data_IF_350822936892
#
_entry.id   IF_350822936892
#
_cell.length_a   1.000
_cell.length_b   1.000
_cell.length_c   1.000
_cell.angle_alpha   90.00
_cell.angle_beta   90.00
_cell.angle_gamma   90.00
#
_symmetry.space_group_name_H-M   'P 1'
#
loop_
_entity.id
_entity.type
_entity.pdbx_description
1 polymer ?
#
# COMPACT_ATOMS: atom_id res chain seq x y z
N UNK A 1 -0.45 57.39 -5.96
CA UNK A 1 -1.53 57.20 -5.25
C UNK A 1 -0.93 55.45 -4.75
N UNK A 2 -0.82 55.72 -3.74
CA UNK A 2 -0.24 54.38 -2.77
C UNK A 2 0.17 53.09 -2.92
N UNK A 3 1.33 52.75 -3.08
CA UNK A 3 2.11 52.35 -1.93
C UNK A 3 1.27 51.06 -1.18
N UNK A 4 1.23 49.60 -1.60
CA UNK A 4 1.10 49.02 -0.43
C UNK A 4 1.56 47.19 -1.02
N UNK A 5 3.08 47.38 -0.86
CA UNK A 5 4.02 46.80 -0.91
C UNK A 5 3.98 46.19 1.10
N UNK A 6 3.15 45.66 1.52
CA UNK A 6 3.60 45.02 2.68
C UNK A 6 5.13 45.09 3.34
N UNK A 7 5.83 45.33 4.11
CA UNK A 7 7.15 45.03 4.32
C UNK A 7 7.43 43.15 4.86
N UNK A 8 7.99 42.47 4.37
CA UNK A 8 8.44 41.40 4.85
C UNK A 8 8.86 41.82 6.41
N UNK A 9 8.79 42.11 6.88
CA UNK A 9 8.64 41.55 8.76
C UNK A 9 8.25 40.91 9.62
N UNK A 10 8.98 39.57 9.74
CA UNK A 10 9.04 38.90 10.98
C UNK A 10 9.74 37.54 10.74
N UNK A 11 10.99 37.52 10.96
CA UNK A 11 11.74 36.66 10.76
C UNK A 11 11.90 36.07 12.31
N UNK A 12 11.83 36.15 13.28
CA UNK A 12 11.96 35.57 14.52
C UNK A 12 10.49 35.72 14.89
N UNK A 13 9.55 36.32 14.91
CA UNK A 13 8.44 35.86 15.43
C UNK A 13 7.56 34.85 15.10
N UNK A 14 7.88 34.57 13.80
CA UNK A 14 7.13 33.27 12.43
C UNK A 14 8.01 32.37 12.77
N UNK A 15 9.26 31.78 13.42
CA UNK A 15 9.80 30.58 13.55
C UNK A 15 9.66 30.56 15.17
N UNK A 16 8.94 31.26 15.78
CA UNK A 16 8.70 30.68 17.34
C UNK A 16 7.08 30.16 17.41
N UNK A 17 6.43 30.73 16.32
CA UNK A 17 4.88 30.38 15.86
C UNK A 17 4.92 29.18 15.23
N UNK A 18 5.76 28.86 14.02
CA UNK A 18 5.91 27.48 13.48
C UNK A 18 6.51 26.88 14.64
N UNK A 19 7.08 26.81 15.38
CA UNK A 19 7.98 25.86 16.66
C UNK A 19 6.49 25.73 17.76
N UNK A 20 5.67 26.42 17.74
CA UNK A 20 4.47 26.59 18.77
C UNK A 20 3.22 25.51 17.79
N UNK A 21 3.14 25.59 16.37
CA UNK A 21 1.96 24.66 15.94
C UNK A 21 2.93 23.39 15.78
N UNK A 22 4.07 23.31 15.50
CA UNK A 22 4.51 21.99 15.17
C UNK A 22 4.44 21.37 16.73
N UNK A 23 4.56 21.92 17.51
CA UNK A 23 4.20 21.34 19.00
C UNK A 23 3.49 20.93 19.43
N UNK A 24 2.12 21.61 18.73
CA UNK A 24 0.32 21.23 19.17
C UNK A 24 0.31 19.80 18.03
N UNK A 25 0.88 19.94 16.67
CA UNK A 25 0.79 18.24 16.05
C UNK A 25 1.05 17.49 16.86
N UNK A 26 2.60 17.60 17.51
CA UNK A 26 3.38 16.49 18.21
C UNK A 26 2.59 15.91 19.31
N UNK A 27 2.33 17.18 20.03
CA UNK A 27 1.23 16.90 20.83
C UNK A 27 0.17 15.95 20.74
N UNK A 28 -0.86 16.69 20.10
CA UNK A 28 -1.84 15.47 19.66
C UNK A 28 -1.64 14.30 19.03
N UNK A 29 -0.92 14.04 18.20
CA UNK A 29 0.03 12.45 17.78
C UNK A 29 0.23 11.80 18.95
N UNK A 30 1.23 12.71 19.93
CA UNK A 30 1.70 11.69 21.16
C UNK A 30 0.51 11.22 21.75
N UNK A 31 -0.28 12.29 22.48
CA UNK A 31 -1.66 11.99 23.17
C UNK A 31 -2.67 11.01 22.71
N UNK A 32 -2.61 10.99 21.23
CA UNK A 32 -3.44 9.51 20.40
C UNK A 32 -2.06 8.40 20.49
N UNK A 33 -1.02 8.13 20.44
CA UNK A 33 0.16 7.10 20.67
C UNK A 33 -0.27 6.71 22.34
N UNK A 34 -0.71 7.58 23.00
CA UNK A 34 -0.82 7.54 24.39
C UNK A 34 -2.32 6.81 24.93
N UNK A 35 -2.84 6.32 23.89
CA UNK A 35 -5.01 6.61 24.10
C UNK A 35 -5.40 7.32 25.09
N UNK A 36 -5.05 8.65 24.96
CA UNK A 36 -5.05 9.54 26.13
C UNK A 36 -5.91 10.77 25.44
N UNK A 37 -7.43 10.12 25.47
CA UNK A 37 -8.05 11.11 25.15
C UNK A 37 -8.70 12.30 25.40
N UNK A 38 -8.65 12.57 26.47
CA UNK A 38 -9.06 13.75 26.85
C UNK A 38 -7.90 15.41 26.66
N UNK A 39 -6.29 14.17 26.60
CA UNK A 39 -5.10 15.21 25.89
C UNK A 39 -5.30 15.67 24.45
N UNK A 40 -5.72 14.34 23.95
CA UNK A 40 -5.96 14.57 22.53
C UNK A 40 -7.43 15.82 22.28
N UNK A 41 -8.03 15.66 23.06
CA UNK A 41 -9.48 16.59 22.48
C UNK A 41 -9.40 17.90 23.18
N UNK A 42 -8.31 17.92 23.97
CA UNK A 42 -7.73 19.85 24.31
C UNK A 42 -6.85 19.80 23.13
N UNK A 43 -6.36 19.58 21.91
CA UNK A 43 -5.43 20.04 21.17
C UNK A 43 -6.55 20.02 19.63
N UNK A 44 -7.68 20.10 19.76
CA UNK A 44 -8.82 20.32 18.77
C UNK A 44 -9.69 21.33 18.65
N UNK A 45 -9.73 21.91 17.96
CA UNK A 45 -11.28 23.06 17.59
C UNK A 45 -12.48 21.88 18.15
N UNK A 46 -13.26 22.98 18.96
CA UNK A 46 -14.69 22.32 19.27
C UNK A 46 -15.91 21.78 19.11
N UNK A 47 -15.76 22.30 17.67
CA UNK A 47 -17.23 22.60 16.68
C UNK A 47 -17.83 22.07 15.64
N UNK A 48 -18.45 22.09 14.86
CA UNK A 48 -19.06 22.32 13.32
C UNK A 48 -18.09 21.87 12.22
N UNK A 49 -17.09 22.81 12.38
CA UNK A 49 -16.28 22.95 11.14
C UNK A 49 -15.14 21.90 11.14
N UNK A 50 -14.93 20.93 12.26
CA UNK A 50 -13.97 20.16 12.55
C UNK A 50 -13.88 19.23 11.32
N UNK A 51 -13.05 18.71 10.90
CA UNK A 51 -13.24 17.85 9.80
C UNK A 51 -11.92 16.78 10.11
N UNK A 52 -11.75 15.33 10.10
CA UNK A 52 -11.00 14.21 10.18
C UNK A 52 -11.53 13.30 9.15
N UNK A 53 -10.29 13.74 7.99
CA UNK A 53 -10.35 12.81 6.49
C UNK A 53 -9.14 12.03 6.99
N UNK A 54 -9.42 10.44 6.60
CA UNK A 54 -8.65 9.67 6.89
C UNK A 54 -8.82 8.41 5.19
N UNK A 55 -7.62 8.04 4.46
CA UNK A 55 -7.48 7.64 3.30
C UNK A 55 -6.31 6.68 3.03
N UNK A 56 -6.35 5.36 3.54
CA UNK A 56 -5.65 4.16 3.89
C UNK A 56 -5.99 3.04 2.69
N UNK A 57 -4.75 1.20 2.65
CA UNK A 57 -5.62 0.70 1.69
C UNK A 57 -7.05 -0.01 2.33
N UNK A 58 -6.93 0.20 3.67
CA UNK A 58 -8.60 -0.69 4.24
C UNK A 58 -9.75 0.35 4.02
N UNK A 59 -9.61 1.65 3.67
CA UNK A 59 -10.30 2.33 2.85
C UNK A 59 -10.20 3.96 3.30
N UNK A 60 -11.49 4.72 2.70
CA UNK A 60 -11.69 5.87 3.04
C UNK A 60 -12.65 6.44 4.14
N UNK A 61 -12.46 7.48 5.03
CA UNK A 61 -13.54 7.81 6.10
C UNK A 61 -13.31 9.66 6.12
N UNK A 62 -14.69 9.86 6.23
CA UNK A 62 -14.64 11.35 6.30
C UNK A 62 -15.74 11.91 7.61
N UNK A 63 -14.79 12.46 8.38
CA UNK A 63 -15.88 12.62 9.72
C UNK A 63 -15.84 14.05 9.69
N UNK A 64 -17.26 14.32 9.98
CA UNK A 64 -17.26 16.51 10.28
C UNK A 64 -17.92 16.98 11.71
N UNK A 65 -17.58 17.71 12.29
CA UNK A 65 -18.29 18.31 12.87
C UNK A 65 -17.61 17.33 14.25
N UNK A 66 -17.30 17.88 15.47
CA UNK A 66 -16.64 18.06 16.79
C UNK A 66 -17.26 16.59 17.42
N UNK A 67 -18.81 16.94 17.57
CA UNK A 67 -19.59 15.79 18.06
C UNK A 67 -19.11 14.40 17.57
N UNK A 68 -19.18 14.16 16.21
CA UNK A 68 -18.78 13.03 15.48
C UNK A 68 -17.42 12.54 15.27
N UNK A 69 -16.48 13.47 15.32
CA UNK A 69 -15.24 13.13 15.69
C UNK A 69 -14.50 12.83 17.06
N UNK A 70 -14.87 13.43 18.07
CA UNK A 70 -14.97 12.48 19.47
C UNK A 70 -15.72 11.82 19.88
N UNK A 71 -16.63 11.34 19.00
CA UNK A 71 -17.26 10.05 19.86
C UNK A 71 -16.79 8.94 18.66
N UNK A 72 -16.14 9.03 17.53
CA UNK A 72 -15.05 7.95 16.96
C UNK A 72 -13.99 8.15 17.48
N UNK A 73 -13.37 8.94 17.87
CA UNK A 73 -12.26 8.55 18.71
C UNK A 73 -12.11 8.23 20.22
N UNK A 74 -13.10 8.21 20.92
CA UNK A 74 -13.07 7.68 21.99
C UNK A 74 -13.99 6.55 21.90
N UNK A 75 -14.35 5.92 21.16
CA UNK A 75 -14.43 4.49 20.48
C UNK A 75 -13.17 3.83 20.27
N UNK A 76 -12.23 4.56 19.60
CA UNK A 76 -11.14 3.49 19.12
C UNK A 76 -10.13 3.98 20.39
N UNK A 77 -10.17 5.17 21.05
CA UNK A 77 -9.03 4.87 22.23
C UNK A 77 -9.77 4.19 23.53
N UNK A 78 -10.92 4.48 24.15
CA UNK A 78 -11.29 3.78 25.48
C UNK A 78 -11.47 2.65 25.25
N UNK A 79 -12.18 1.74 24.03
CA UNK A 79 -12.90 0.46 23.70
C UNK A 79 -12.13 -0.51 23.51
N UNK A 80 -10.71 0.13 22.91
CA UNK A 80 -9.96 -0.71 22.08
C UNK A 80 -10.41 -0.54 20.43
N UNK A 81 -9.57 -0.82 19.50
CA UNK A 81 -9.80 -0.91 17.75
C UNK A 81 -9.27 0.28 17.30
N UNK A 82 -8.36 0.67 17.78
CA UNK A 82 -7.45 2.52 17.15
C UNK A 82 -6.42 1.37 16.53
N UNK A 83 -5.69 1.98 15.69
CA UNK A 83 -4.18 1.51 14.86
C UNK A 83 -3.20 0.86 15.87
N UNK A 84 -3.09 1.17 16.96
CA UNK A 84 -2.44 0.71 18.54
C UNK A 84 -0.61 1.19 18.04
N UNK A 85 -0.74 2.60 17.70
CA UNK A 85 0.30 3.10 17.31
C UNK A 85 1.20 3.20 18.85
N UNK A 86 2.56 2.89 18.83
CA UNK A 86 3.67 2.80 19.94
C UNK A 86 4.75 3.78 19.48
N UNK A 87 5.05 3.98 18.11
CA UNK A 87 6.08 4.80 17.93
C UNK A 87 6.02 5.65 16.27
N UNK A 88 6.32 6.90 16.58
CA UNK A 88 6.04 7.41 15.28
C UNK A 88 7.36 8.73 15.13
N UNK A 89 7.20 9.04 13.88
CA UNK A 89 8.38 10.43 13.26
C UNK A 89 7.98 11.22 12.75
N UNK A 90 7.95 12.26 12.59
CA UNK A 90 7.25 13.50 11.41
C UNK A 90 8.44 14.43 11.11
N UNK A 91 8.59 14.20 9.73
CA UNK A 91 9.80 14.96 9.11
C UNK A 91 8.91 16.17 7.99
N UNK A 92 9.81 16.70 7.28
CA UNK A 92 9.42 17.76 6.54
C UNK A 92 8.01 18.48 6.70
N UNK A 93 8.37 19.39 7.34
CA UNK A 93 7.39 19.85 7.95
C UNK A 93 7.15 21.47 6.92
N UNK A 94 6.06 21.72 5.50
CA UNK A 94 6.20 22.92 5.29
C UNK A 94 4.50 23.46 6.40
N UNK A 95 4.98 24.86 6.63
CA UNK A 95 3.88 25.56 7.71
C UNK A 95 3.67 27.01 7.06
N UNK A 96 2.48 27.75 6.92
CA UNK A 96 2.23 28.38 6.10
C UNK A 96 1.33 28.88 7.60
N UNK A 97 1.52 30.21 7.80
CA UNK A 97 0.81 31.19 8.76
C UNK A 97 0.17 32.54 8.07
N UNK A 98 -1.36 32.37 8.02
CA UNK A 98 -2.04 33.80 7.92
C UNK A 98 -2.87 34.00 9.40
N UNK A 99 -2.21 35.11 9.66
CA UNK A 99 -2.64 35.82 10.83
C UNK A 99 -3.80 34.48 12.37
N UNK A 100 -4.88 34.16 12.34
CA UNK A 100 -4.81 32.91 13.44
C UNK A 100 -5.25 31.83 12.48
N UNK A 101 -4.86 31.59 11.45
CA UNK A 101 -4.68 30.24 11.06
C UNK A 101 -3.36 29.85 10.75
N UNK A 102 -3.25 28.45 10.30
CA UNK A 102 -2.33 27.90 10.12
C UNK A 102 -2.53 26.92 8.73
N UNK A 103 -1.69 26.39 8.04
CA UNK A 103 -1.99 25.34 6.99
C UNK A 103 -0.58 24.41 7.16
N UNK A 104 -0.59 23.32 7.17
CA UNK A 104 0.67 22.76 7.82
C UNK A 104 0.62 21.45 7.08
N UNK A 105 2.01 20.93 6.34
CA UNK A 105 1.69 19.54 5.54
C UNK A 105 3.18 19.04 6.21
N UNK A 106 2.97 17.52 6.21
CA UNK A 106 4.39 16.86 6.68
C UNK A 106 4.47 15.11 6.34
N UNK A 107 5.41 14.85 6.66
CA UNK A 107 5.51 13.09 6.23
C UNK A 107 5.77 12.59 8.05
N UNK A 108 4.86 11.41 8.07
CA UNK A 108 4.92 10.78 9.18
C UNK A 108 5.22 9.36 8.78
N UNK A 109 6.14 8.37 9.43
CA UNK A 109 6.47 7.56 9.53
C UNK A 109 5.74 6.92 11.12
N UNK A 110 5.20 6.08 11.34
CA UNK A 110 4.45 5.31 12.48
C UNK A 110 4.40 3.46 12.62
N UNK A 111 4.67 3.43 13.90
CA UNK A 111 4.91 1.59 14.01
C UNK A 111 3.69 1.22 14.99
N UNK A 112 3.25 0.17 14.98
CA UNK A 112 1.98 -0.26 15.41
C UNK A 112 3.09 -1.68 16.92
N UNK A 113 1.91 -1.49 18.03
CA UNK A 113 2.40 -2.37 19.04
C UNK A 113 2.57 -4.09 18.58
N UNK A 114 2.22 -4.40 17.42
CA UNK A 114 2.57 -5.40 16.70
C UNK A 114 3.95 -5.88 15.85
N UNK A 115 4.20 -4.60 15.63
CA UNK A 115 5.55 -4.07 14.81
C UNK A 115 5.14 -4.16 13.48
N UNK A 116 4.22 -3.62 13.13
CA UNK A 116 3.65 -3.23 11.82
C UNK A 116 4.08 -1.53 11.64
N UNK A 117 4.49 -1.49 10.16
CA UNK A 117 4.94 0.04 10.34
C UNK A 117 4.11 0.45 8.99
N UNK A 118 4.26 2.01 8.79
CA UNK A 118 3.32 3.03 7.55
C UNK A 118 3.59 4.18 7.47
N UNK A 119 4.02 4.54 6.51
CA UNK A 119 4.21 6.07 6.17
C UNK A 119 2.94 6.60 6.00
N UNK A 120 3.14 8.09 5.92
CA UNK A 120 1.93 8.73 5.65
C UNK A 120 1.95 10.24 4.99
N UNK A 121 1.22 10.73 4.09
CA UNK A 121 0.94 12.45 4.16
C UNK A 121 0.24 13.02 4.94
N UNK A 122 0.95 13.94 5.66
CA UNK A 122 -0.70 14.21 6.19
C UNK A 122 -0.97 16.26 6.21
N UNK A 123 -2.02 16.36 6.08
CA UNK A 123 -2.34 18.02 6.09
C UNK A 123 -2.85 18.22 7.31
N UNK A 124 -3.03 19.30 8.24
CA UNK A 124 -3.85 19.95 9.05
C UNK A 124 -3.67 20.96 8.84
N UNK A 125 -4.97 21.90 9.24
CA UNK A 125 -5.03 22.84 9.25
C UNK A 125 -5.97 23.24 10.82
N UNK A 126 -4.60 24.95 11.74
CA UNK A 126 -5.04 24.57 12.55
C UNK A 126 -5.42 26.41 12.90
N UNK A 127 -6.11 26.89 13.92
CA UNK A 127 -6.89 27.73 14.09
C UNK A 127 -6.33 28.52 15.60
N UNK A 128 -6.17 29.39 16.07
CA UNK A 128 -5.87 29.79 17.20
C UNK A 128 -7.25 30.14 18.13
N UNK A 129 -7.51 29.57 19.25
CA UNK A 129 -8.53 29.23 19.90
C UNK A 129 -7.97 29.60 21.43
N UNK A 130 -8.45 31.00 22.11
CA UNK A 130 -8.28 31.46 23.26
C UNK A 130 -6.92 31.83 23.23
N UNK A 131 -5.60 31.84 22.52
CA UNK A 131 -4.37 31.91 22.51
C UNK A 131 -3.84 31.10 22.15
N UNK A 132 -4.43 29.86 21.61
CA UNK A 132 -3.84 28.60 21.83
C UNK A 132 -4.26 27.78 20.33
N UNK A 133 -2.98 27.50 19.80
CA UNK A 133 -2.99 26.74 17.88
C UNK A 133 -4.18 25.32 18.52
N UNK A 134 -5.27 25.37 17.94
CA UNK A 134 -5.99 23.84 17.74
C UNK A 134 -6.33 23.41 16.57
N UNK A 135 -6.38 22.09 16.54
CA UNK A 135 -6.48 21.33 14.93
C UNK A 135 -7.75 21.67 14.32
N UNK A 136 -8.50 22.39 13.31
CA UNK A 136 -9.35 22.66 12.67
C UNK A 136 -10.04 21.33 12.13
N UNK A 137 -8.67 20.78 11.46
CA UNK A 137 -8.52 19.32 10.37
C UNK A 137 -7.29 19.01 9.95
N UNK A 138 -8.01 17.43 10.03
CA UNK A 138 -6.86 16.72 9.60
C UNK A 138 -7.25 16.14 8.00
N UNK A 139 -5.97 15.42 7.87
CA UNK A 139 -5.82 14.89 6.76
C UNK A 139 -5.07 13.51 6.71
N UNK A 140 -5.32 12.51 6.67
CA UNK A 140 -4.18 11.16 6.86
C UNK A 140 -4.18 10.39 5.66
N UNK A 141 -3.24 10.36 4.94
CA UNK A 141 -3.18 9.79 3.65
C UNK A 141 -1.69 8.70 3.43
N UNK A 142 -2.27 7.48 3.59
CA UNK A 142 -1.57 6.55 3.85
C UNK A 142 -0.79 6.12 2.75
N UNK A 143 0.55 6.36 2.66
CA UNK A 143 1.77 6.24 1.50
C UNK A 143 1.91 4.49 1.07
N UNK A 144 2.39 3.94 2.60
CA UNK A 144 2.70 2.55 2.70
C UNK A 144 2.51 1.77 3.80
N UNK A 145 2.07 0.50 4.04
CA UNK A 145 1.60 -0.21 4.96
C UNK A 145 2.54 -1.20 4.88
N UNK A 146 3.25 -1.73 5.94
CA UNK A 146 3.96 -2.83 5.99
C UNK A 146 3.32 -3.87 5.88
N UNK A 147 2.48 -4.47 6.52
CA UNK A 147 1.42 -5.33 7.26
C UNK A 147 0.93 -6.68 5.92
N UNK A 148 1.25 -5.64 4.54
CA UNK A 148 0.48 -6.71 3.33
C UNK A 148 1.87 -7.60 2.50
N UNK A 149 2.32 -6.96 2.81
CA UNK A 149 3.98 -7.55 1.89
C UNK A 149 4.78 -8.19 2.09
N UNK A 150 4.91 -9.56 3.06
CA UNK A 150 6.17 -10.53 2.79
C UNK A 150 6.46 -10.35 1.21
N UNK A 151 7.73 -9.79 1.02
CA UNK A 151 8.40 -10.60 0.08
C UNK A 151 7.71 -8.95 -1.34
N UNK A 152 7.24 -8.06 -0.54
CA UNK A 152 7.17 -6.87 -1.46
C UNK A 152 8.41 -5.75 -1.53
N UNK A 153 8.02 -5.26 -2.84
CA UNK A 153 9.24 -3.76 -3.12
C UNK A 153 8.39 -2.56 -3.91
N UNK A 154 8.64 -1.90 -3.74
CA UNK A 154 8.44 -0.41 -3.93
C UNK A 154 10.03 0.27 -5.19
N UNK A 155 9.10 0.92 -6.41
CA UNK A 155 10.10 1.27 -7.53
C UNK A 155 9.83 2.58 -8.11
N UNK A 156 10.76 3.38 -8.54
CA UNK A 156 10.67 4.78 -9.40
C UNK A 156 10.13 4.14 -10.48
N UNK A 157 9.87 5.44 -11.74
CA UNK A 157 9.70 5.38 -12.82
C UNK A 157 10.36 4.68 -13.15
N UNK A 158 12.07 4.80 -12.85
CA UNK A 158 12.75 3.86 -13.45
C UNK A 158 13.60 2.57 -12.88
N UNK A 159 12.65 1.78 -11.65
CA UNK A 159 13.11 1.03 -11.03
C UNK A 159 14.17 0.20 -10.73
N UNK A 160 13.96 1.81 -10.19
CA UNK A 160 15.31 1.72 -8.18
C UNK A 160 14.21 1.88 -7.42
N UNK A 161 14.64 0.98 -6.35
CA UNK A 161 14.31 0.80 -5.37
C UNK A 161 13.99 2.06 -4.25
N UNK A 162 12.63 2.30 -3.89
CA UNK A 162 12.13 3.49 -3.50
C UNK A 162 11.91 2.85 -1.79
N UNK A 163 11.93 1.79 -1.81
CA UNK A 163 11.20 0.99 0.06
C UNK A 163 11.19 -0.47 -0.86
N UNK A 164 11.52 -1.05 0.42
CA UNK A 164 11.11 -2.50 1.16
C UNK A 164 11.56 -2.64 2.34
N UNK A 165 11.31 -3.85 2.67
CA UNK A 165 11.33 -4.51 4.55
C UNK A 165 12.78 -4.80 4.52
N UNK A 166 13.37 -4.80 5.72
CA UNK A 166 14.95 -5.09 6.25
C UNK A 166 14.88 -6.75 5.35
N UNK A 167 13.62 -7.67 6.12
CA UNK A 167 13.29 -8.34 5.59
C UNK A 167 13.42 -9.39 4.19
N UNK A 168 13.00 -8.12 3.31
CA UNK A 168 12.83 -8.27 2.11
C UNK A 168 13.77 -8.42 1.27
N UNK A 169 14.22 -7.03 1.98
CA UNK A 169 15.99 -6.96 1.16
C UNK A 169 16.80 -7.98 1.09
N UNK A 170 16.84 -8.78 2.71
CA UNK A 170 17.50 -9.57 3.31
C UNK A 170 17.35 -11.14 1.79
N UNK A 171 15.79 -10.81 2.02
CA UNK A 171 15.46 -12.44 1.24
C UNK A 171 16.12 -12.11 0.00
N UNK A 172 16.09 -10.86 -0.69
CA UNK A 172 16.77 -10.22 -2.15
C UNK A 172 18.00 -10.88 -2.28
N UNK A 173 19.25 -10.72 -0.96
CA UNK A 173 20.12 -11.33 -1.38
C UNK A 173 20.33 -12.30 -1.76
N UNK A 174 19.71 -13.91 -0.92
CA UNK A 174 19.51 -15.22 -1.44
C UNK A 174 18.53 -15.15 -2.19
N UNK A 175 17.56 -14.57 -2.71
CA UNK A 175 16.18 -15.16 -3.49
C UNK A 175 17.22 -15.56 -4.98
N UNK A 176 16.57 -16.87 -5.32
CA UNK A 176 17.17 -17.64 -6.62
C UNK A 176 16.83 -17.36 -7.82
N UNK A 177 16.09 -16.08 -8.31
CA UNK A 177 15.55 -15.83 -9.19
C UNK A 177 15.40 -13.91 -9.29
N UNK A 178 15.87 -13.20 -7.98
CA UNK A 178 15.25 -12.13 -8.04
C UNK A 178 16.66 -11.14 -7.66
N UNK A 179 17.27 -10.53 -7.39
CA UNK A 179 17.85 -9.56 -6.82
C UNK A 179 17.88 -8.04 -7.03
N UNK A 180 18.78 -7.46 -6.14
CA UNK A 180 18.97 -5.64 -6.08
C UNK A 180 20.21 -5.82 -6.67
N UNK A 181 20.54 -4.80 -8.05
CA UNK A 181 21.88 -4.50 -8.26
C UNK A 181 22.00 -2.97 -8.93
N UNK A 182 22.58 -2.25 -8.82
CA UNK A 182 22.77 -0.93 -8.68
C UNK A 182 21.41 -0.23 -8.25
N UNK A 183 20.90 -0.33 -7.29
CA UNK A 183 19.93 0.00 -6.58
C UNK A 183 18.92 -0.48 -7.17
N UNK A 184 18.60 -1.19 -8.37
CA UNK A 184 17.46 -1.52 -9.22
C UNK A 184 16.95 -3.09 -9.23
N UNK A 185 15.74 -3.43 -8.66
CA UNK A 185 15.28 -4.61 -8.49
C UNK A 185 15.51 -5.45 -9.91
N UNK A 186 15.74 -6.32 -10.42
CA UNK A 186 16.33 -7.07 -11.61
C UNK A 186 16.25 -8.84 -10.76
N UNK A 187 15.73 -9.44 -12.38
CA UNK A 187 15.76 -10.83 -12.65
C UNK A 187 17.41 -11.81 -12.17
N UNK A 188 17.67 -12.34 -12.26
CA UNK A 188 18.93 -13.00 -12.00
C UNK A 188 19.28 -13.55 -14.06
N UNK A 189 17.95 -13.62 -14.32
CA UNK A 189 18.38 -14.36 -15.57
C UNK A 189 18.38 -13.35 -17.16
N UNK A 190 18.70 -13.35 -17.62
CA UNK A 190 18.84 -12.25 -18.65
C UNK A 190 17.20 -12.06 -19.07
N UNK A 191 16.90 -13.22 -19.61
CA UNK A 191 15.34 -13.37 -20.94
C UNK A 191 14.05 -12.75 -19.90
N UNK A 192 14.06 -13.19 -18.26
CA UNK A 192 13.57 -12.84 -17.01
C UNK A 192 13.51 -11.47 -16.68
N UNK A 193 14.66 -10.47 -16.62
CA UNK A 193 14.93 -9.30 -16.72
C UNK A 193 14.70 -8.49 -17.62
N UNK A 194 14.80 -9.15 -18.59
CA UNK A 194 14.03 -8.03 -19.68
C UNK A 194 12.60 -8.21 -19.60
N UNK A 195 11.87 -9.46 -19.57
CA UNK A 195 10.64 -9.27 -19.31
C UNK A 195 10.04 -8.18 -17.92
N UNK A 196 10.92 -8.53 -16.62
CA UNK A 196 10.19 -7.81 -15.97
C UNK A 196 10.68 -6.28 -15.84
N UNK A 197 11.96 -5.95 -16.41
CA UNK A 197 12.39 -4.52 -16.87
C UNK A 197 11.14 -4.32 -18.01
N UNK A 198 10.90 -4.80 -18.93
CA UNK A 198 9.21 -4.51 -19.54
C UNK A 198 8.08 -3.95 -19.10
N UNK A 199 7.95 -4.83 -17.86
CA UNK A 199 6.68 -4.60 -16.80
C UNK A 199 6.49 -3.43 -16.41
N UNK A 200 7.59 -3.30 -15.62
CA UNK A 200 8.18 -1.90 -14.79
C UNK A 200 7.87 -1.16 -15.37
N UNK A 201 8.51 -1.09 -16.81
CA UNK A 201 8.32 0.14 -17.92
C UNK A 201 6.68 0.66 -18.48
N UNK A 202 6.14 -0.41 -18.50
CA UNK A 202 4.30 -0.48 -18.90
C UNK A 202 3.90 0.62 -17.65
N UNK A 203 4.41 -0.19 -16.31
CA UNK A 203 3.50 -0.05 -15.09
C UNK A 203 3.52 1.84 -14.76
N UNK A 204 5.14 2.20 -15.12
CA UNK A 204 5.83 3.79 -15.08
C UNK A 204 4.29 4.43 -16.25
N UNK A 205 3.91 4.05 -16.96
CA UNK A 205 3.52 4.78 -17.73
C UNK A 205 2.17 5.28 -17.00
N UNK A 206 1.89 4.62 -15.82
CA UNK A 206 0.65 5.00 -15.12
C UNK A 206 0.70 5.36 -13.53
N UNK A 207 1.67 5.93 -13.53
CA UNK A 207 2.25 6.74 -12.39
C UNK A 207 1.59 7.91 -11.72
N UNK A 208 0.99 8.58 -12.88
CA UNK A 208 0.20 10.06 -12.38
C UNK A 208 -1.24 9.47 -12.39
N UNK A 209 -1.83 10.03 -10.83
CA UNK A 209 -3.34 9.61 -10.25
C UNK A 209 -4.45 9.61 -12.58
N UNK A 210 -4.61 10.81 -13.13
CA UNK A 210 -5.36 10.69 -14.15
C UNK A 210 -4.59 9.31 -15.23
N UNK A 211 -3.86 9.00 -15.16
CA UNK A 211 -3.75 7.96 -16.34
C UNK A 211 -3.82 6.78 -15.53
N UNK A 212 -4.12 6.47 -13.93
CA UNK A 212 -4.61 5.54 -13.35
C UNK A 212 -6.17 5.74 -13.44
N UNK A 213 -7.14 6.54 -13.20
CA UNK A 213 -8.17 6.89 -13.39
C UNK A 213 -8.27 6.51 -14.72
N UNK A 214 -7.71 6.99 -15.95
CA UNK A 214 -8.00 6.71 -17.44
C UNK A 214 -8.32 4.81 -17.41
N UNK A 215 -6.73 4.30 -16.74
CA UNK A 215 -6.59 3.03 -16.78
C UNK A 215 -8.05 1.97 -16.25
N UNK A 216 -8.29 2.34 -15.40
CA UNK A 216 -9.40 2.14 -14.48
C UNK A 216 -10.50 2.23 -14.76
N UNK A 217 -10.90 3.15 -15.85
CA UNK A 217 -12.39 3.80 -16.49
C UNK A 217 -12.26 2.66 -17.77
N UNK A 218 -11.23 2.58 -18.50
CA UNK A 218 -10.97 1.28 -19.94
C UNK A 218 -10.95 0.06 -19.51
N UNK A 219 -10.57 -0.10 -18.33
CA UNK A 219 -10.08 -1.89 -17.42
C UNK A 219 -11.50 -2.64 -16.43
N UNK A 220 -11.83 -1.24 -16.24
CA UNK A 220 -12.96 -1.42 -15.09
C UNK A 220 -11.93 -2.39 -13.42
N UNK A 221 -10.70 -1.75 -13.70
CA UNK A 221 -9.70 -2.11 -11.94
C UNK A 221 -8.67 -1.05 -11.86
N UNK A 222 -8.30 -1.17 -11.26
CA UNK A 222 -7.35 -0.76 -10.72
C UNK A 222 -5.86 -1.62 -11.45
N UNK A 223 -4.77 -0.69 -11.98
CA UNK A 223 -3.55 -1.85 -12.76
C UNK A 223 -2.69 -2.57 -11.30
N UNK A 224 -2.69 -3.90 -11.21
CA UNK A 224 -2.67 -4.71 -11.16
C UNK A 224 -2.67 -6.15 -12.02
N UNK A 225 -1.46 -6.49 -12.49
CA UNK A 225 -0.99 -7.30 -13.33
C UNK A 225 0.09 -8.68 -12.71
N UNK A 226 -0.44 -9.78 -12.86
CA UNK A 226 0.64 -10.96 -13.18
C UNK A 226 1.79 -10.89 -14.38
N UNK A 227 3.19 -10.83 -14.10
CA UNK A 227 4.35 -10.82 -14.54
C UNK A 227 4.87 -11.94 -14.81
N UNK A 228 4.81 -13.06 -15.91
CA UNK A 228 5.53 -14.37 -15.88
C UNK A 228 6.63 -13.97 -16.82
N UNK A 229 7.47 -14.40 -15.54
CA UNK A 229 9.24 -14.29 -15.89
C UNK A 229 9.33 -15.45 -16.60
N UNK A 230 9.15 -16.47 -16.40
CA UNK A 230 9.61 -17.70 -17.20
C UNK A 230 9.45 -18.92 -16.37
N UNK A 231 10.14 -19.85 -16.89
CA UNK A 231 10.10 -20.89 -16.69
C UNK A 231 11.23 -22.06 -15.32
N UNK A 232 11.14 -22.35 -14.53
CA UNK A 232 12.34 -22.63 -13.76
C UNK A 232 12.85 -23.98 -14.33
N UNK A 233 13.77 -24.19 -13.97
CA UNK A 233 14.68 -25.67 -14.22
C UNK A 233 13.82 -27.03 -13.29
N UNK A 234 13.43 -26.75 -12.58
CA UNK A 234 12.27 -27.37 -11.81
C UNK A 234 10.89 -28.00 -12.35
N UNK A 235 10.66 -27.37 -13.36
CA UNK A 235 9.66 -26.69 -14.12
C UNK A 235 8.32 -25.92 -13.42
N UNK A 236 9.07 -24.55 -12.72
CA UNK A 236 8.15 -23.41 -11.62
C UNK A 236 7.91 -22.82 -12.56
N UNK A 237 6.73 -22.12 -13.06
CA UNK A 237 6.79 -21.03 -13.20
C UNK A 237 6.59 -19.50 -12.10
N UNK A 238 7.74 -19.13 -13.07
CA UNK A 238 7.99 -17.66 -11.59
C UNK A 238 7.56 -16.50 -11.92
N UNK A 239 6.38 -16.00 -11.31
CA UNK A 239 5.55 -14.82 -11.65
C UNK A 239 5.67 -13.75 -10.59
N UNK A 240 5.85 -12.99 -10.62
CA UNK A 240 5.99 -11.84 -9.62
C UNK A 240 4.56 -10.41 -10.28
N UNK A 241 4.03 -9.94 -9.25
CA UNK A 241 2.61 -8.91 -9.21
C UNK A 241 3.08 -7.82 -9.11
N UNK A 242 2.58 -6.95 -10.24
CA UNK A 242 2.90 -5.78 -10.41
C UNK A 242 1.89 -5.05 -10.34
N UNK A 243 1.57 -3.95 -9.58
CA UNK A 243 0.36 -2.91 -9.20
C UNK A 243 1.40 -1.18 -9.03
N UNK A 244 0.16 -0.60 -9.63
CA UNK A 244 0.38 0.88 -9.29
C UNK A 244 -0.39 1.29 -8.48
N UNK A 245 0.51 2.21 -7.64
CA UNK A 245 -0.34 2.89 -6.44
C UNK A 245 0.87 4.62 -6.52
N UNK A 246 0.41 5.40 -6.18
CA UNK A 246 0.71 6.70 -6.51
C UNK A 246 1.88 6.72 -7.70
N UNK A 247 2.84 7.66 -7.35
CA UNK A 247 3.40 7.84 -8.57
C UNK A 247 4.80 6.68 -8.90
N UNK A 248 4.45 5.29 -7.81
CA UNK A 248 5.33 4.21 -7.90
C UNK A 248 4.80 2.71 -8.08
N UNK A 249 5.59 1.98 -8.24
CA UNK A 249 5.32 0.46 -8.57
C UNK A 249 5.76 -0.28 -7.54
N UNK A 250 4.72 -1.12 -7.71
CA UNK A 250 4.67 -1.97 -6.08
C UNK A 250 4.87 -3.41 -6.86
N UNK A 251 5.87 -4.39 -6.41
CA UNK A 251 6.47 -5.62 -7.06
C UNK A 251 6.18 -6.21 -5.82
N UNK A 252 5.62 -7.49 -5.62
CA UNK A 252 4.86 -8.63 -5.10
C UNK A 252 5.36 -9.84 -5.71
N UNK A 253 6.39 -10.82 -4.74
CA UNK A 253 6.98 -11.78 -5.27
C UNK A 253 6.75 -13.05 -4.15
N UNK A 254 6.90 -14.49 -4.63
CA UNK A 254 6.88 -15.42 -4.02
C UNK A 254 5.29 -15.37 -2.90
N UNK A 255 4.28 -14.42 -4.02
CA UNK A 255 2.97 -14.82 -3.31
C UNK A 255 2.78 -13.94 -2.30
N UNK A 256 1.19 -13.56 -2.05
CA UNK A 256 0.68 -12.53 -1.37
C UNK A 256 -0.52 -12.94 -0.59
N UNK A 257 -0.38 -14.63 -0.03
CA UNK A 257 -1.54 -14.94 0.58
C UNK A 257 -3.11 -14.93 -0.50
N UNK A 258 -3.01 -14.13 -1.51
CA UNK A 258 -4.58 -13.65 -2.24
C UNK A 258 -4.50 -14.87 -3.36
N UNK A 259 -3.73 -16.15 -3.69
CA UNK A 259 -4.15 -16.70 -4.19
C UNK A 259 -5.47 -17.59 -3.86
N UNK A 260 -5.27 -18.13 -2.78
CA UNK A 260 -6.56 -18.91 -2.41
C UNK A 260 -7.85 -17.88 -2.13
N UNK A 261 -7.89 -16.69 -2.02
CA UNK A 261 -9.16 -15.90 -2.89
C UNK A 261 -9.05 -15.77 -4.42
N UNK A 262 -8.34 -15.87 -5.28
CA UNK A 262 -8.25 -15.92 -6.35
C UNK A 262 -8.41 -17.27 -6.98
N UNK A 263 -8.11 -17.85 -6.10
CA UNK A 263 -8.46 -19.78 -6.71
C UNK A 263 -9.79 -20.15 -6.34
N UNK A 264 -10.49 -19.55 -5.06
CA UNK A 264 -12.17 -19.30 -4.50
C UNK A 264 -13.40 -18.61 -5.95
N UNK A 265 -12.36 -17.31 -6.17
CA UNK A 265 -13.35 -16.61 -7.64
C UNK A 265 -13.31 -17.66 -8.66
N UNK A 266 -12.34 -18.34 -8.76
CA UNK A 266 -11.80 -18.98 -10.12
C UNK A 266 -12.91 -20.44 -9.95
N UNK A 267 -13.20 -20.75 -8.59
CA UNK A 267 -13.74 -22.08 -8.44
C UNK A 267 -15.23 -21.45 -8.70
N UNK A 268 -15.62 -20.49 -8.49
CA UNK A 268 -16.85 -20.04 -8.66
C UNK A 268 -17.65 -19.40 -9.88
N UNK A 269 -16.45 -18.96 -10.64
CA UNK A 269 -16.84 -18.08 -12.06
C UNK A 269 -16.31 -19.45 -13.11
N UNK A 270 -15.47 -20.71 -13.12
CA UNK A 270 -15.07 -21.47 -13.87
C UNK A 270 -15.59 -22.99 -13.39
N UNK A 271 -16.59 -22.46 -12.47
CA UNK A 271 -17.48 -23.79 -11.75
C UNK A 271 -16.66 -24.84 -11.43
N UNK A 272 -15.12 -24.95 -10.98
CA UNK A 272 -14.00 -25.85 -10.69
C UNK A 272 -14.60 -26.58 -9.49
N UNK A 273 -14.20 -28.23 -9.43
CA UNK A 273 -14.06 -28.97 -8.31
C UNK A 273 -13.48 -28.83 -7.69
N UNK A 274 -13.41 -29.38 -6.35
CA UNK A 274 -12.35 -29.53 -5.33
C UNK A 274 -10.89 -30.33 -5.96
N UNK A 275 -11.24 -31.65 -6.34
CA UNK A 275 -10.05 -32.31 -7.17
C UNK A 275 -9.57 -31.08 -8.65
N UNK A 276 -10.14 -30.59 -8.97
CA UNK A 276 -9.39 -29.68 -10.11
C UNK A 276 -8.93 -28.29 -9.35
N UNK A 277 -9.47 -27.72 -8.47
CA UNK A 277 -9.03 -26.83 -7.50
C UNK A 277 -7.69 -27.13 -6.71
N UNK A 278 -7.40 -28.18 -5.87
CA UNK A 278 -6.45 -29.05 -5.45
C UNK A 278 -4.83 -28.70 -6.65
N UNK A 279 -5.30 -29.51 -7.61
CA UNK A 279 -4.10 -29.22 -9.12
C UNK A 279 -4.17 -27.82 -9.30
N UNK A 280 -5.14 -27.13 -9.36
CA UNK A 280 -4.90 -25.71 -9.75
C UNK A 280 -4.34 -24.79 -9.05
N UNK A 281 -4.09 -24.95 -7.95
CA UNK A 281 -3.56 -24.66 -7.16
C UNK A 281 -2.21 -24.45 -6.78
N UNK A 282 -1.68 -25.95 -7.14
CA UNK A 282 -0.23 -26.33 -6.80
C UNK A 282 0.25 -25.38 -8.15
N UNK A 283 -0.26 -25.62 -9.38
CA UNK A 283 0.23 -25.33 -10.78
C UNK A 283 -0.09 -23.17 -10.50
N UNK A 284 -0.96 -22.90 -9.46
CA UNK A 284 -0.60 -21.34 -9.53
C UNK A 284 0.81 -21.25 -8.75
N UNK A 285 0.71 -22.02 -7.92
CA UNK A 285 1.75 -21.95 -6.86
C UNK A 285 3.63 -21.77 -7.88
N UNK A 286 2.97 -22.19 -9.01
CA UNK A 286 4.53 -22.19 -10.21
C UNK A 286 4.51 -23.92 -10.15
N UNK A 287 4.38 -24.91 -9.73
CA UNK A 287 4.25 -26.09 -9.32
C UNK A 287 3.99 -27.27 -10.60
N UNK A 288 4.83 -27.38 -11.28
CA UNK A 288 4.67 -28.44 -12.70
C UNK A 288 3.97 -29.42 -12.68
N UNK A 289 3.05 -30.30 -13.23
CA UNK A 289 2.10 -31.30 -13.41
C UNK A 289 2.63 -32.22 -12.31
N UNK A 290 3.75 -32.67 -12.68
CA UNK A 290 4.50 -33.66 -11.71
C UNK A 290 4.85 -33.58 -10.19
N UNK A 291 5.07 -31.95 -10.10
CA UNK A 291 5.76 -32.17 -8.58
C UNK A 291 3.52 -32.12 -8.04
N UNK A 292 2.95 -31.08 -8.47
CA UNK A 292 1.47 -31.53 -8.22
C UNK A 292 0.88 -32.85 -8.13
N UNK A 293 1.16 -33.79 -8.87
CA UNK A 293 0.91 -35.36 -8.53
C UNK A 293 1.20 -35.81 -7.27
N UNK A 294 3.19 -35.48 -7.53
CA UNK A 294 3.80 -35.79 -5.97
C UNK A 294 2.90 -35.09 -5.03
N UNK A 295 3.00 -34.01 -4.84
CA UNK A 295 2.21 -33.22 -3.41
C UNK A 295 0.84 -33.72 -3.31
N UNK A 296 0.02 -34.52 -4.32
CA UNK A 296 -0.94 -34.23 -3.63
C UNK A 296 -1.51 -36.24 -3.91
N UNK A 297 -0.29 -36.87 -4.07
CA UNK A 297 -0.38 -38.05 -3.59
C UNK A 297 -1.07 -39.01 -4.80
N UNK A 298 -1.64 -38.79 -5.61
CA UNK A 298 -2.30 -38.80 -7.00
C UNK A 298 -1.59 -39.19 -7.79
N UNK A 299 -1.65 -40.14 -9.11
CA UNK A 299 -0.94 -40.21 -10.66
C UNK A 299 -0.68 -39.44 -10.95
N UNK A 300 0.42 -39.35 -11.86
CA UNK A 300 0.50 -37.96 -12.88
C UNK A 300 -0.55 -37.94 -13.93
N UNK A 301 -1.26 -38.93 -14.47
CA UNK A 301 -2.24 -39.43 -15.36
C UNK A 301 -3.20 -38.99 -15.11
N UNK A 302 -3.53 -38.89 -13.46
CA UNK A 302 -4.77 -38.01 -12.73
C UNK A 302 -5.09 -36.56 -12.46
N UNK A 303 -3.31 -36.20 -12.34
CA UNK A 303 -3.06 -34.77 -12.60
C UNK A 303 -3.04 -34.15 -13.83
N UNK A 304 -3.36 -34.78 -14.73
CA UNK A 304 -2.97 -34.60 -16.12
C UNK A 304 -4.35 -34.67 -16.65
N UNK A 305 -5.24 -35.24 -16.27
CA UNK A 305 -6.68 -35.41 -16.71
C UNK A 305 -7.49 -34.06 -15.53
N UNK A 306 -7.29 -33.76 -14.67
CA UNK A 306 -7.72 -32.86 -14.07
C UNK A 306 -7.24 -31.53 -14.55
N UNK A 307 -5.65 -31.16 -14.98
CA UNK A 307 -5.38 -30.13 -15.99
C UNK A 307 -5.86 -29.83 -17.18
N UNK A 308 -6.22 -31.06 -17.82
CA UNK A 308 -6.83 -30.84 -18.91
C UNK A 308 -8.28 -30.63 -19.36
N UNK A 309 -8.89 -31.29 -17.49
CA UNK A 309 -10.13 -30.30 -18.16
C UNK A 309 -10.22 -28.71 -17.29
N UNK A 310 -9.17 -28.74 -16.20
CA UNK A 310 -9.21 -27.37 -16.17
C UNK A 310 -9.07 -26.10 -16.91
N UNK A 311 -8.20 -26.51 -18.63
CA UNK A 311 -7.98 -25.84 -20.00
C UNK A 311 -9.28 -26.28 -20.59
N UNK A 312 -10.17 -27.51 -20.32
CA UNK A 312 -11.65 -26.85 -21.23
C UNK A 312 -12.90 -26.33 -20.04
N UNK A 313 -12.71 -25.75 -19.05
CA UNK A 313 -13.36 -25.08 -17.95
C UNK A 313 -13.34 -23.44 -18.09
N UNK A 314 -12.15 -22.96 -18.80
CA UNK A 314 -11.14 -21.80 -18.54
C UNK A 314 -11.08 -21.43 -19.92
N UNK A 315 -11.09 -22.28 -20.81
CA UNK A 315 -10.88 -21.50 -22.48
C UNK A 315 -9.25 -21.85 -23.01
N UNK A 316 -8.40 -21.38 -22.05
CA UNK A 316 -7.27 -21.35 -22.13
C UNK A 316 -6.40 -22.60 -22.42
N UNK A 317 -5.04 -22.63 -23.47
CA UNK A 317 -4.61 -23.88 -23.49
C UNK A 317 -2.89 -24.60 -23.11
N UNK A 318 -2.47 -23.80 -22.31
CA UNK A 318 -0.91 -23.61 -21.80
C UNK A 318 -1.62 -23.76 -19.98
N UNK A 319 0.03 -24.17 -19.69
CA UNK A 319 -0.28 -23.92 -18.02
C UNK A 319 0.06 -22.09 -17.92
N UNK A 320 0.86 -22.19 -18.73
CA UNK A 320 1.19 -20.23 -18.17
C UNK A 320 0.16 -19.85 -18.57
N UNK A 321 -0.65 -19.93 -19.60
CA UNK A 321 -2.04 -18.94 -19.82
C UNK A 321 -3.11 -19.09 -18.69
N UNK A 322 -3.28 -20.54 -17.90
CA UNK A 322 -3.78 -21.38 -16.91
C UNK A 322 -3.60 -20.80 -15.73
N UNK A 323 -1.99 -20.20 -15.32
CA UNK A 323 -1.66 -19.91 -14.28
C UNK A 323 -1.80 -18.07 -14.19
N UNK A 324 -1.81 -17.60 -15.07
CA UNK A 324 -2.38 -15.67 -15.53
C UNK A 324 -3.56 -15.68 -15.38
N UNK A 325 -3.93 -16.55 -16.08
CA UNK A 325 -6.02 -16.68 -15.21
C UNK A 325 -6.30 -16.20 -14.26
N UNK A 326 -5.62 -17.79 -13.89
CA UNK A 326 -5.87 -17.52 -11.80
C UNK A 326 -5.81 -16.58 -11.09
N UNK A 327 -3.95 -16.19 -11.52
CA UNK A 327 -3.55 -14.84 -10.74
C UNK A 327 -4.37 -13.69 -11.02
N UNK A 328 -5.19 -13.85 -12.22
CA UNK A 328 -5.56 -12.34 -12.81
C UNK A 328 -6.99 -12.46 -12.34
N UNK A 329 -7.82 -13.45 -11.76
CA UNK A 329 -9.38 -13.49 -11.43
C UNK A 329 -9.26 -12.94 -9.91
N UNK A 330 -9.75 -11.53 -10.13
CA UNK A 330 -10.29 -10.64 -8.50
C UNK A 330 -9.66 -9.33 -9.20
#
# INVERSE_FOLDING_TARGET
MNQLLGDPVSTLGDAAEKDAIIAAINTETQTFADANFEAWAACWVQDERVKNVCVSSIGQSVISGWQNVQAEMKHALVHGGGCGMVRFRQTNFEVTIDRQTAWVTFDQWAEDKDGGTWDSFETRILERVKGDWKIAFIMFLEKHYDRIARNGVCVDDKGHLVWATPETLDTLKHHPHLTVSAGRIRARQRSWDRTLQTALGQASRYHGFFEQWRFTQENGRPFHYPVVLGESDEGRVVVVHVSVHDNSTFLLFDGDGSLDRRLAVAQAVFGLSDGQLKVARHIADGVGVKGAADALGISVNTARTHLARLYAKTGVNSQTALVRLLLSVG
#
